data_IF_522373889491
#
_entry.id   IF_522373889491
#
_cell.length_a   1.000
_cell.length_b   1.000
_cell.length_c   1.000
_cell.angle_alpha   90.00
_cell.angle_beta   90.00
_cell.angle_gamma   90.00
#
_symmetry.space_group_name_H-M   'P 1'
#
loop_
_entity.id
_entity.type
_entity.pdbx_description
1 polymer ?
#
# COMPACT_ATOMS: atom_id res chain seq x y z
N UNK A 1 -0.88 -34.84 -29.82
CA UNK A 1 -2.35 -33.10 -30.26
C UNK A 1 -2.86 -32.91 -29.62
N UNK A 2 -3.99 -34.44 -29.61
CA UNK A 2 -5.14 -33.29 -28.54
C UNK A 2 -4.74 -33.68 -26.80
N UNK A 3 -4.43 -34.14 -26.57
CA UNK A 3 -3.94 -34.26 -25.04
C UNK A 3 -3.18 -33.04 -24.69
N UNK A 4 -2.07 -32.24 -25.55
CA UNK A 4 -1.29 -31.17 -25.85
C UNK A 4 -1.99 -30.26 -25.31
N UNK A 5 -2.88 -29.96 -26.46
CA UNK A 5 -4.54 -29.14 -26.58
C UNK A 5 -5.07 -28.76 -25.23
N UNK A 6 -5.36 -30.05 -24.63
CA UNK A 6 -6.34 -30.03 -23.24
C UNK A 6 -5.73 -29.84 -22.49
N UNK A 7 -4.13 -30.55 -22.20
CA UNK A 7 -3.72 -29.44 -20.97
C UNK A 7 -3.19 -28.42 -20.73
N UNK A 8 -3.07 -27.96 -22.22
CA UNK A 8 -2.88 -25.90 -22.71
C UNK A 8 -4.12 -25.61 -22.21
N UNK A 9 -5.36 -25.95 -22.80
CA UNK A 9 -6.91 -25.13 -22.05
C UNK A 9 -6.91 -25.37 -20.70
N UNK A 10 -6.57 -26.52 -19.94
CA UNK A 10 -6.88 -26.65 -18.29
C UNK A 10 -6.10 -25.91 -17.82
N UNK A 11 -4.73 -25.23 -18.35
CA UNK A 11 -3.82 -24.57 -17.86
C UNK A 11 -3.99 -23.17 -18.46
N UNK A 12 -4.98 -22.55 -19.02
CA UNK A 12 -5.06 -20.99 -19.79
C UNK A 12 -6.49 -21.46 -20.18
N UNK A 13 -7.69 -21.54 -19.87
CA UNK A 13 -8.82 -21.57 -19.92
C UNK A 13 -9.31 -20.46 -21.23
N UNK A 14 -8.98 -19.58 -21.21
CA UNK A 14 -9.01 -18.28 -22.05
C UNK A 14 -7.88 -18.44 -23.74
N UNK A 15 -6.97 -19.55 -23.90
CA UNK A 15 -6.41 -19.71 -24.66
C UNK A 15 -7.39 -20.82 -25.44
N UNK A 16 -7.33 -19.89 -26.91
CA UNK A 16 -8.13 -21.08 -28.25
C UNK A 16 -6.86 -21.17 -29.28
N UNK A 17 -6.55 -22.58 -29.24
CA UNK A 17 -5.59 -23.38 -30.52
C UNK A 17 -6.61 -23.63 -31.97
N UNK A 18 -6.05 -22.03 -32.75
CA UNK A 18 -6.43 -22.96 -34.16
C UNK A 18 -5.73 -22.88 -34.80
N UNK A 19 -5.77 -23.76 -36.02
CA UNK A 19 -4.64 -24.53 -36.69
C UNK A 19 -4.76 -23.02 -38.25
N UNK A 20 -3.64 -22.86 -38.59
CA UNK A 20 -3.50 -21.81 -39.67
C UNK A 20 -3.58 -22.09 -41.06
N UNK A 21 -4.05 -22.84 -41.76
CA UNK A 21 -3.93 -23.38 -42.97
C UNK A 21 -2.55 -22.33 -44.10
N UNK A 22 -3.30 -21.13 -43.47
CA UNK A 22 -2.08 -20.59 -44.25
C UNK A 22 -0.17 -20.18 -44.26
N UNK A 23 -0.13 -20.66 -42.74
CA UNK A 23 0.94 -20.71 -41.95
C UNK A 23 1.49 -22.34 -41.47
N UNK A 24 0.34 -23.85 -41.63
CA UNK A 24 0.93 -24.97 -41.68
C UNK A 24 0.81 -25.65 -40.10
N UNK A 25 0.40 -24.22 -39.24
CA UNK A 25 1.02 -24.57 -37.66
C UNK A 25 -0.45 -24.03 -37.07
N UNK A 26 -0.15 -24.54 -35.81
CA UNK A 26 -1.09 -24.12 -34.83
C UNK A 26 -1.14 -22.61 -34.31
N UNK A 27 -1.32 -21.51 -33.53
CA UNK A 27 -1.51 -20.40 -33.59
C UNK A 27 -2.54 -20.31 -32.15
N UNK A 28 -2.19 -20.03 -31.18
CA UNK A 28 -2.70 -20.01 -29.90
C UNK A 28 -3.41 -18.43 -30.21
N UNK A 29 -4.65 -18.08 -29.90
CA UNK A 29 -5.10 -17.41 -30.05
C UNK A 29 -6.21 -17.29 -28.39
N UNK A 30 -5.71 -15.96 -27.84
CA UNK A 30 -6.29 -15.62 -26.50
C UNK A 30 -7.79 -15.27 -26.55
N UNK A 31 -8.98 -15.65 -26.34
CA UNK A 31 -10.48 -15.20 -26.29
C UNK A 31 -9.88 -13.98 -25.52
N UNK A 32 -10.15 -12.75 -26.13
CA UNK A 32 -9.67 -11.80 -24.95
C UNK A 32 -9.36 -11.48 -23.91
N UNK A 33 -8.11 -10.92 -23.48
CA UNK A 33 -7.22 -10.49 -22.60
C UNK A 33 -7.39 -11.11 -21.09
N UNK A 34 -6.13 -11.78 -21.03
CA UNK A 34 -5.73 -11.48 -19.76
C UNK A 34 -5.74 -10.46 -18.84
N UNK A 35 -7.24 -9.86 -17.93
CA UNK A 35 -7.19 -8.58 -17.76
C UNK A 35 -7.75 -7.48 -18.27
N UNK A 36 -8.78 -8.02 -18.78
CA UNK A 36 -9.63 -6.71 -19.70
C UNK A 36 -9.72 -5.44 -18.62
N UNK A 37 -8.78 -4.77 -18.94
CA UNK A 37 -8.43 -3.62 -18.62
C UNK A 37 -8.78 -2.83 -19.58
N UNK A 38 -10.17 -1.71 -19.47
CA UNK A 38 -10.45 -1.12 -20.86
C UNK A 38 -9.58 0.40 -21.12
N UNK A 39 -9.40 0.85 -22.06
CA UNK A 39 -8.42 2.22 -22.04
C UNK A 39 -8.50 3.17 -21.17
N UNK A 40 -9.95 3.61 -20.39
CA UNK A 40 -10.04 4.26 -19.59
C UNK A 40 -9.25 3.75 -18.19
N UNK A 41 -9.50 2.30 -17.60
CA UNK A 41 -8.52 1.87 -16.44
C UNK A 41 -7.42 2.03 -16.62
N UNK A 42 -6.37 1.68 -17.64
CA UNK A 42 -5.25 1.78 -17.73
C UNK A 42 -4.55 2.98 -18.06
N UNK A 43 -5.63 4.10 -18.86
CA UNK A 43 -5.16 5.36 -18.51
C UNK A 43 -5.09 5.87 -16.89
N UNK A 44 -5.96 6.21 -16.36
CA UNK A 44 -6.34 6.54 -15.04
C UNK A 44 -5.04 5.64 -14.00
N UNK A 45 -5.10 4.34 -14.23
CA UNK A 45 -3.99 3.47 -13.60
C UNK A 45 -2.49 4.61 -13.53
N UNK A 46 -2.31 4.69 -14.77
CA UNK A 46 -0.76 5.15 -15.31
C UNK A 46 -0.59 5.95 -15.20
N UNK A 47 -1.65 7.42 -14.77
CA UNK A 47 -1.90 8.52 -14.47
C UNK A 47 -1.45 8.44 -12.55
N UNK A 48 -2.49 7.87 -11.89
CA UNK A 48 -2.23 7.50 -10.67
C UNK A 48 -0.72 6.80 -10.09
N UNK A 49 -0.31 6.14 -11.15
CA UNK A 49 1.33 5.72 -11.03
C UNK A 49 1.86 7.00 -11.52
N UNK A 50 2.38 7.59 -12.48
CA UNK A 50 2.92 8.60 -12.88
C UNK A 50 3.09 10.07 -11.43
N UNK A 51 2.08 10.49 -10.78
CA UNK A 51 1.58 11.17 -10.27
C UNK A 51 2.25 10.63 -8.92
N UNK A 52 1.94 9.70 -8.34
CA UNK A 52 2.45 9.11 -6.97
C UNK A 52 4.13 9.96 -6.75
N UNK A 53 5.03 9.87 -7.93
CA UNK A 53 6.26 9.81 -7.62
C UNK A 53 6.83 9.10 -6.64
N UNK A 54 6.21 8.14 -6.56
CA UNK A 54 7.17 6.80 -5.31
C UNK A 54 7.97 5.98 -5.70
N UNK A 55 7.92 5.75 -7.13
CA UNK A 55 9.22 5.11 -7.90
C UNK A 55 10.11 5.94 -8.37
N UNK A 56 11.16 5.20 -9.00
CA UNK A 56 12.25 5.57 -9.86
C UNK A 56 11.52 5.99 -11.25
N UNK A 57 11.96 6.62 -12.29
CA UNK A 57 11.14 6.88 -13.51
C UNK A 57 11.50 5.56 -14.70
N UNK A 58 12.70 4.84 -14.60
CA UNK A 58 12.51 3.50 -15.26
C UNK A 58 11.66 2.76 -14.71
N UNK A 59 11.25 2.53 -13.54
CA UNK A 59 10.47 1.13 -12.61
C UNK A 59 9.40 1.80 -13.44
N UNK A 60 8.73 2.82 -12.88
CA UNK A 60 7.22 3.55 -13.45
C UNK A 60 7.07 3.16 -15.09
N UNK A 61 8.15 3.13 -15.44
CA UNK A 61 7.88 3.07 -17.30
C UNK A 61 8.09 1.49 -17.45
N UNK A 62 8.34 1.05 -16.67
CA UNK A 62 8.88 -0.85 -16.55
C UNK A 62 7.12 -1.85 -16.58
N UNK A 63 6.83 -0.59 -15.42
CA UNK A 63 5.28 -1.08 -14.47
C UNK A 63 4.26 -0.84 -15.80
N UNK A 64 4.18 0.40 -16.19
CA UNK A 64 3.28 0.63 -16.68
C UNK A 64 3.27 -0.39 -18.27
N UNK A 65 4.20 -0.18 -18.70
CA UNK A 65 4.29 -1.24 -20.24
C UNK A 65 4.40 -2.50 -19.94
N UNK A 66 4.65 -3.50 -18.55
CA UNK A 66 4.14 -4.49 -18.35
C UNK A 66 2.21 -4.66 -18.18
N UNK A 67 1.64 -3.95 -18.04
CA UNK A 67 0.34 -3.92 -17.30
C UNK A 67 -0.26 -3.06 -18.55
N UNK A 68 -0.22 -2.18 -19.50
CA UNK A 68 -0.78 -1.70 -20.66
C UNK A 68 -0.38 -2.83 -21.83
N UNK A 69 0.81 -3.62 -22.32
CA UNK A 69 1.62 -4.66 -23.30
C UNK A 69 0.08 -5.95 -22.55
N UNK A 70 -0.21 -6.15 -21.75
CA UNK A 70 -1.01 -7.70 -21.02
C UNK A 70 -2.48 -7.08 -20.78
N UNK A 71 -3.18 -6.27 -20.40
CA UNK A 71 -4.54 -5.73 -20.51
C UNK A 71 -5.03 -4.97 -21.73
N UNK A 72 -4.44 -4.46 -22.59
CA UNK A 72 -5.33 -3.63 -23.13
C UNK A 72 -4.78 -4.05 -24.81
N UNK A 73 -6.00 -3.55 -25.61
CA UNK A 73 -5.60 -3.87 -26.91
C UNK A 73 -4.67 -3.32 -28.19
N UNK A 74 -4.61 -3.94 -29.21
CA UNK A 74 -2.72 -3.11 -29.66
C UNK A 74 -3.47 -1.61 -30.43
N UNK A 75 -4.76 -1.32 -30.21
CA UNK A 75 -5.07 0.18 -30.87
C UNK A 75 -4.76 0.90 -29.54
N UNK A 76 -5.47 0.57 -28.77
CA UNK A 76 -5.53 1.73 -27.46
C UNK A 76 -4.04 1.66 -26.84
N UNK A 77 -3.86 0.18 -26.40
CA UNK A 77 -2.16 0.34 -26.64
C UNK A 77 -1.33 1.28 -26.72
N UNK A 78 -1.16 1.34 -28.27
CA UNK A 78 -0.32 2.37 -28.96
C UNK A 78 -0.53 3.94 -28.51
N UNK A 79 -1.92 4.07 -27.79
CA UNK A 79 -2.55 5.61 -27.70
C UNK A 79 -2.05 5.95 -26.18
N UNK A 80 -2.01 4.80 -24.94
CA UNK A 80 -1.69 4.75 -23.74
C UNK A 80 0.02 5.06 -23.55
N UNK A 81 0.89 4.20 -24.42
CA UNK A 81 2.64 4.42 -24.47
C UNK A 81 2.49 5.16 -24.78
N UNK A 82 1.82 6.32 -25.97
CA UNK A 82 2.21 7.84 -26.23
C UNK A 82 1.77 8.67 -25.25
N UNK A 83 1.23 8.77 -24.41
CA UNK A 83 0.60 9.35 -23.41
C UNK A 83 1.37 9.35 -22.19
N UNK A 84 1.84 8.19 -22.13
CA UNK A 84 2.74 7.42 -20.69
C UNK A 84 4.17 8.44 -21.25
N UNK A 85 4.62 8.39 -22.91
CA UNK A 85 6.08 8.95 -23.03
C UNK A 85 5.92 10.40 -22.50
N UNK A 86 5.12 10.91 -23.33
CA UNK A 86 5.14 12.45 -22.93
C UNK A 86 4.72 12.62 -21.19
N UNK A 87 4.15 12.27 -20.56
CA UNK A 87 4.25 11.96 -19.21
C UNK A 87 5.31 12.21 -18.58
N UNK A 88 6.30 10.82 -19.16
CA UNK A 88 7.61 10.51 -18.76
C UNK A 88 8.73 11.04 -18.71
N UNK A 89 8.42 12.10 -19.98
CA UNK A 89 9.79 13.33 -20.43
C UNK A 89 9.61 14.44 -19.38
N UNK A 90 8.13 14.66 -18.97
CA UNK A 90 8.36 15.67 -17.45
C UNK A 90 8.64 15.32 -16.56
N UNK A 91 8.33 13.98 -16.36
CA UNK A 91 8.17 12.91 -14.73
C UNK A 91 9.38 13.57 -13.93
N UNK A 92 9.13 13.93 -13.20
CA UNK A 92 10.50 14.50 -11.42
C UNK A 92 10.36 13.57 -10.79
N UNK A 93 11.32 12.52 -10.29
CA UNK A 93 12.02 11.70 -9.36
C UNK A 93 12.33 12.57 -8.40
N UNK A 94 11.67 12.16 -7.35
CA UNK A 94 11.98 12.41 -5.81
C UNK A 94 13.43 12.65 -5.19
N UNK A 95 13.60 13.65 -4.92
CA UNK A 95 15.36 13.48 -4.23
C UNK A 95 16.24 12.75 -4.13
N UNK A 96 15.14 11.71 -3.54
CA UNK A 96 16.06 10.33 -2.66
C UNK A 96 16.08 9.38 -4.16
N UNK A 97 15.48 9.63 -4.76
CA UNK A 97 16.23 8.44 -6.16
C UNK A 97 17.29 9.24 -7.07
N UNK A 98 17.69 10.51 -6.81
CA UNK A 98 18.76 10.82 -8.01
C UNK A 98 20.04 10.79 -7.18
N UNK A 99 19.78 10.50 -6.25
CA UNK A 99 21.53 10.55 -5.59
C UNK A 99 21.70 8.65 -5.11
N UNK A 100 20.42 7.85 -4.94
CA UNK A 100 20.65 6.62 -4.78
C UNK A 100 20.33 5.29 -5.80
N UNK A 101 21.08 4.59 -6.42
CA UNK A 101 20.73 3.64 -7.55
C UNK A 101 19.51 2.56 -6.95
N UNK A 102 19.40 2.68 -5.78
CA UNK A 102 18.58 1.88 -5.41
C UNK A 102 16.88 1.90 -5.63
N UNK A 103 16.59 0.93 -6.60
CA UNK A 103 14.78 0.16 -5.78
C UNK A 103 14.25 0.16 -4.95
N UNK A 104 12.98 0.44 -4.26
CA UNK A 104 12.02 0.45 -3.28
C UNK A 104 11.64 -0.82 -3.44
N UNK A 105 11.35 -1.28 -4.69
CA UNK A 105 10.60 -2.49 -4.69
C UNK A 105 10.83 -3.42 -3.95
N UNK A 106 12.58 -3.97 -3.80
CA UNK A 106 12.87 -5.20 -2.72
C UNK A 106 12.25 -5.21 -1.69
N UNK A 107 12.61 -3.96 -1.04
CA UNK A 107 12.27 -4.29 0.53
C UNK A 107 10.73 -4.16 0.18
N UNK A 108 10.32 -3.11 -0.52
CA UNK A 108 8.50 -3.19 -0.26
C UNK A 108 8.04 -4.78 -0.66
N UNK A 109 8.64 -5.57 -1.24
CA UNK A 109 8.18 -7.12 -1.41
C UNK A 109 8.53 -7.51 -0.38
N UNK A 110 9.76 -7.36 0.52
CA UNK A 110 10.13 -8.48 1.99
C UNK A 110 9.25 -7.65 2.97
N UNK A 111 8.88 -6.33 2.95
CA UNK A 111 7.81 -6.12 3.94
C UNK A 111 6.58 -7.02 3.51
N UNK A 112 5.62 -6.65 2.64
CA UNK A 112 4.53 -7.43 2.36
C UNK A 112 4.51 -8.85 2.77
N UNK A 113 5.99 -10.08 1.91
CA UNK A 113 6.23 -11.26 1.87
C UNK A 113 6.07 -11.50 4.05
N UNK A 114 7.09 -10.26 4.74
CA UNK A 114 6.67 -10.50 6.25
C UNK A 114 5.72 -10.06 7.00
N UNK A 115 4.86 -9.73 6.12
CA UNK A 115 3.32 -9.49 6.88
C UNK A 115 2.40 -10.51 6.26
N UNK A 116 2.40 -10.90 5.19
CA UNK A 116 1.90 -12.23 4.57
C UNK A 116 2.21 -13.58 5.60
N UNK A 117 3.89 -13.24 5.63
CA UNK A 117 3.51 -15.00 6.58
C UNK A 117 3.79 -14.96 8.14
N UNK A 118 3.42 -13.39 8.50
CA UNK A 118 3.37 -13.23 10.08
C UNK A 118 4.65 -13.29 10.75
N UNK A 119 5.74 -12.71 10.04
CA UNK A 119 6.95 -12.73 10.35
C UNK A 119 7.86 -11.66 10.82
N UNK A 120 9.15 -11.42 11.87
CA UNK A 120 9.66 -10.55 12.35
C UNK A 120 10.57 -9.99 10.90
N UNK A 121 11.40 -8.82 10.82
CA UNK A 121 12.01 -8.28 10.02
C UNK A 121 12.78 -7.48 10.48
N UNK A 122 14.45 -7.83 10.72
CA UNK A 122 15.25 -7.01 10.64
C UNK A 122 15.85 -6.03 9.46
N UNK A 123 16.19 -4.84 9.80
CA UNK A 123 16.75 -3.63 9.19
C UNK A 123 17.66 -2.83 9.73
N UNK A 124 18.68 -2.59 8.82
CA UNK A 124 19.48 -0.94 9.25
C UNK A 124 18.78 -0.10 8.56
N UNK A 125 18.21 1.22 9.38
CA UNK A 125 17.76 2.62 8.77
C UNK A 125 18.56 3.33 9.15
N UNK A 126 18.61 4.28 7.85
CA UNK A 126 19.19 5.48 7.96
C UNK A 126 18.55 6.78 8.75
N UNK A 127 18.24 6.77 9.92
CA UNK A 127 17.79 8.25 10.27
C UNK A 127 18.53 9.51 10.10
N UNK A 128 18.03 10.66 9.91
CA UNK A 128 18.20 12.07 9.78
C UNK A 128 19.48 11.98 10.40
N UNK A 129 20.52 12.91 9.91
CA UNK A 129 22.19 12.86 10.49
C UNK A 129 22.92 11.58 9.89
N UNK A 130 22.49 10.84 9.26
CA UNK A 130 23.53 9.31 8.14
C UNK A 130 23.79 8.50 9.52
N UNK A 131 23.04 8.94 10.64
CA UNK A 131 22.77 7.80 11.70
C UNK A 131 22.33 6.22 11.05
N UNK A 132 22.93 5.25 11.16
CA UNK A 132 22.02 3.72 10.56
C UNK A 132 22.38 3.21 11.90
N UNK A 133 20.95 2.48 11.95
CA UNK A 133 20.66 2.10 13.55
C UNK A 133 20.27 0.94 13.31
N UNK A 134 19.81 -0.23 13.79
CA UNK A 134 19.23 -1.63 13.60
C UNK A 134 18.38 -2.00 14.26
N UNK A 135 16.87 -2.27 13.62
CA UNK A 135 15.93 -2.25 14.02
C UNK A 135 15.30 -3.52 13.67
N UNK A 136 14.84 -4.54 15.18
CA UNK A 136 14.23 -5.35 14.78
C UNK A 136 12.90 -5.24 14.82
N UNK A 137 11.57 -5.62 14.09
CA UNK A 137 10.16 -5.35 14.05
C UNK A 137 9.12 -6.57 13.63
N UNK A 138 7.79 -6.50 13.98
CA UNK A 138 7.02 -6.98 12.92
C UNK A 138 6.36 -6.20 12.54
N UNK A 139 6.26 -6.51 11.28
CA UNK A 139 5.17 -5.40 10.26
C UNK A 139 3.95 -5.76 10.18
N UNK A 140 3.39 -4.76 9.96
CA UNK A 140 1.65 -4.72 10.34
C UNK A 140 0.91 -4.49 9.06
N UNK A 141 1.40 -3.03 8.54
CA UNK A 141 1.08 -2.83 6.94
C UNK A 141 1.84 -1.47 6.62
N UNK A 142 1.56 -1.84 5.38
CA UNK A 142 2.76 -1.08 4.16
C UNK A 142 1.55 0.34 4.05
N UNK A 143 1.50 1.62 4.01
CA UNK A 143 0.82 2.61 3.87
C UNK A 143 1.42 3.60 2.55
N UNK A 144 0.97 4.26 1.68
CA UNK A 144 1.45 5.41 1.12
C UNK A 144 1.03 6.42 1.39
N UNK A 145 1.63 7.33 1.19
CA UNK A 145 1.56 8.94 1.62
C UNK A 145 2.51 9.55 1.70
N UNK A 146 2.14 11.00 1.00
CA UNK A 146 3.39 12.42 0.41
C UNK A 146 4.20 11.78 -0.15
N UNK A 147 4.10 10.43 -1.36
CA UNK A 147 4.93 10.41 -1.91
C UNK A 147 6.09 9.53 -1.59
N UNK A 148 5.33 8.72 -0.37
CA UNK A 148 6.33 7.88 0.26
C UNK A 148 5.42 6.74 0.69
N UNK A 149 6.73 5.64 0.75
CA UNK A 149 6.07 4.18 1.58
C UNK A 149 6.26 4.29 2.92
N UNK A 150 5.10 4.08 3.55
CA UNK A 150 6.17 3.23 5.03
C UNK A 150 5.35 2.13 5.69
N UNK A 151 6.80 1.66 6.29
CA UNK A 151 6.20 0.06 7.21
C UNK A 151 5.98 0.35 8.38
N UNK A 152 4.71 0.22 9.06
CA UNK A 152 3.78 0.12 10.37
C UNK A 152 4.12 -0.64 10.79
N UNK A 153 4.65 -0.74 12.15
CA UNK A 153 5.38 -2.17 12.07
C UNK A 153 5.75 -1.52 14.39
N UNK A 154 5.47 -3.16 15.11
CA UNK A 154 5.83 -3.09 16.26
C UNK A 154 7.29 -2.74 16.20
N UNK A 155 7.93 -2.18 17.43
CA UNK A 155 9.48 -2.45 17.49
C UNK A 155 9.30 -3.20 18.50
N UNK A 156 10.36 -4.58 17.89
CA UNK A 156 11.39 -5.39 18.89
C UNK A 156 12.60 -5.44 19.66
N UNK A 157 12.39 -5.81 21.13
CA UNK A 157 13.72 -6.05 21.30
C UNK A 157 14.49 -6.93 20.97
N UNK A 158 15.58 -7.31 21.44
CA UNK A 158 16.67 -8.11 21.25
C UNK A 158 16.32 -9.90 21.05
N UNK A 159 14.84 -9.71 21.97
CA UNK A 159 14.38 -11.36 22.21
C UNK A 159 13.37 -11.39 21.16
N UNK A 160 13.18 -10.56 20.05
CA UNK A 160 11.94 -10.52 19.27
C UNK A 160 10.79 -10.75 20.05
N UNK A 161 11.00 -9.85 21.31
CA UNK A 161 9.65 -9.44 22.18
C UNK A 161 9.25 -8.01 22.42
N UNK A 162 8.34 -7.58 22.56
CA UNK A 162 7.51 -6.93 22.40
C UNK A 162 6.24 -6.54 23.61
N UNK A 163 6.28 -5.47 24.14
CA UNK A 163 5.33 -4.89 25.23
C UNK A 163 3.94 -4.16 24.24
N UNK A 164 3.81 -4.77 23.64
CA UNK A 164 2.60 -4.54 22.60
C UNK A 164 1.43 -3.39 22.64
N UNK A 165 1.91 -2.52 23.67
CA UNK A 165 1.99 -0.96 23.51
C UNK A 165 1.56 -0.64 22.35
N UNK A 166 0.65 0.27 22.08
CA UNK A 166 0.65 1.89 21.21
C UNK A 166 1.78 2.10 20.64
N UNK A 167 2.68 2.48 22.04
CA UNK A 167 3.51 3.07 22.14
C UNK A 167 4.74 2.45 21.21
N UNK A 168 4.71 1.53 21.25
CA UNK A 168 5.69 0.76 20.42
C UNK A 168 5.26 0.32 19.43
N UNK A 169 4.36 1.03 18.47
CA UNK A 169 4.22 1.36 16.88
C UNK A 169 5.13 2.59 16.34
N UNK A 170 5.78 1.83 15.20
CA UNK A 170 6.88 2.41 14.16
C UNK A 170 6.26 2.89 13.10
N UNK A 171 6.43 4.04 12.44
CA UNK A 171 6.39 4.40 11.20
C UNK A 171 7.87 4.39 10.55
N UNK A 172 8.03 3.69 9.62
CA UNK A 172 8.97 3.42 9.04
C UNK A 172 9.35 3.87 7.74
N UNK A 173 9.74 4.84 7.25
CA UNK A 173 9.74 5.37 5.44
C UNK A 173 10.68 4.66 5.04
N UNK A 174 10.06 3.82 3.67
CA UNK A 174 11.02 2.34 3.17
C UNK A 174 12.19 2.87 2.73
N UNK A 175 12.32 4.10 2.01
CA UNK A 175 13.31 4.55 1.47
C UNK A 175 14.71 4.82 2.26
N UNK A 176 14.33 4.94 3.24
CA UNK A 176 15.47 5.03 4.50
C UNK A 176 16.22 3.75 4.94
N UNK A 177 15.22 2.21 4.25
CA UNK A 177 15.90 1.26 4.90
C UNK A 177 17.23 1.06 3.74
N UNK A 178 18.47 0.19 4.23
CA UNK A 178 20.01 -0.44 3.76
C UNK A 178 19.39 -1.63 3.68
N UNK A 179 19.59 -2.40 4.79
CA UNK A 179 19.39 -3.43 4.40
C UNK A 179 18.20 -4.45 4.97
N UNK A 180 17.67 -4.92 4.93
CA UNK A 180 16.57 -6.09 4.90
C UNK A 180 16.39 -7.48 5.18
N UNK A 181 16.47 -8.00 6.06
CA UNK A 181 16.38 -9.37 6.25
C UNK A 181 14.91 -10.16 7.30
N UNK A 182 14.66 -11.14 6.53
CA UNK A 182 13.44 -12.13 7.25
C UNK A 182 13.92 -12.22 8.40
N UNK A 183 13.40 -12.48 9.73
CA UNK A 183 13.64 -13.21 10.96
C UNK A 183 13.07 -14.50 10.61
N UNK A 184 13.87 -15.88 10.54
CA UNK A 184 13.49 -16.87 10.75
C UNK A 184 12.17 -17.27 12.28
N UNK A 185 12.55 -16.29 12.92
CA UNK A 185 11.65 -16.76 14.40
C UNK A 185 10.21 -16.53 14.35
N UNK A 186 9.53 -17.57 14.39
CA UNK A 186 7.86 -17.66 14.09
C UNK A 186 7.70 -17.00 15.77
N UNK A 187 7.08 -15.80 15.61
CA UNK A 187 6.34 -15.32 16.64
C UNK A 187 4.83 -15.74 16.05
N UNK A 188 4.42 -16.63 17.77
CA UNK A 188 2.75 -16.31 17.28
C UNK A 188 2.19 -15.55 16.83
N UNK A 189 1.42 -15.19 16.06
CA UNK A 189 0.64 -13.32 15.65
C UNK A 189 -1.00 -13.40 16.74
N UNK A 190 -0.84 -14.87 17.27
CA UNK A 190 -1.88 -14.80 18.34
C UNK A 190 -1.38 -14.20 19.76
N UNK A 191 -0.29 -13.97 19.93
CA UNK A 191 0.51 -12.90 21.06
C UNK A 191 0.41 -11.83 20.84
N UNK A 192 0.26 -11.42 18.82
CA UNK A 192 0.59 -9.71 18.80
C UNK A 192 -0.64 -9.41 18.79
N UNK A 193 -1.97 -9.39 18.15
CA UNK A 193 -3.40 -9.11 18.47
C UNK A 193 -3.97 -9.12 19.82
N UNK A 194 -3.51 -9.48 21.02
CA UNK A 194 -4.43 -9.61 22.03
C UNK A 194 -4.96 -8.18 22.62
N UNK A 195 -4.78 -7.37 22.74
CA UNK A 195 -5.04 -5.71 23.60
C UNK A 195 -5.04 -4.27 22.75
N UNK A 196 -4.69 -4.31 21.47
CA UNK A 196 -4.36 -3.38 20.97
C UNK A 196 -5.12 -2.75 19.70
N UNK A 197 -6.82 -3.29 19.64
CA UNK A 197 -7.77 -2.75 19.15
C UNK A 197 -8.40 -1.72 20.02
N UNK A 198 -8.34 -0.34 19.80
CA UNK A 198 -9.13 0.69 20.85
C UNK A 198 -10.64 1.10 20.36
N UNK A 199 -11.29 1.37 20.93
CA UNK A 199 -12.59 2.66 20.75
C UNK A 199 -12.67 3.36 21.24
N UNK A 200 -12.47 4.56 20.62
CA UNK A 200 -12.44 5.62 21.14
C UNK A 200 -13.74 6.99 20.45
N UNK A 201 -13.91 7.37 21.30
CA UNK A 201 -15.03 8.15 20.73
C UNK A 201 -14.25 9.79 21.28
N UNK A 202 -14.59 10.54 20.28
CA UNK A 202 -14.10 11.98 20.42
C UNK A 202 -15.07 12.90 19.83
N UNK A 203 -14.73 14.42 20.14
CA UNK A 203 -15.61 15.20 19.49
C UNK A 203 -14.35 16.48 18.43
N UNK A 204 -14.96 16.45 17.34
CA UNK A 204 -14.56 17.20 16.52
C UNK A 204 -15.17 18.78 15.98
N UNK A 205 -14.30 19.78 16.17
CA UNK A 205 -14.83 21.05 15.58
C UNK A 205 -14.11 21.81 14.86
N UNK A 206 -14.43 21.70 13.56
CA UNK A 206 -13.45 22.09 12.63
C UNK A 206 -14.44 22.39 11.20
N UNK A 207 -13.99 22.94 10.13
CA UNK A 207 -14.75 23.11 9.17
C UNK A 207 -14.18 22.05 7.75
N UNK A 208 -13.78 20.94 7.95
CA UNK A 208 -13.13 19.98 7.30
C UNK A 208 -13.66 18.26 7.70
N UNK A 209 -15.27 19.02 8.35
CA UNK A 209 -15.86 17.70 8.56
C UNK A 209 -16.16 16.55 7.65
N UNK A 210 -16.70 16.91 6.27
CA UNK A 210 -16.89 16.05 4.86
C UNK A 210 -15.66 15.63 4.59
N UNK A 211 -14.42 15.70 4.94
CA UNK A 211 -12.99 15.55 4.56
C UNK A 211 -13.09 14.52 5.34
N UNK A 212 -12.96 14.60 6.70
CA UNK A 212 -12.97 13.82 7.71
C UNK A 212 -13.52 12.42 7.91
N UNK A 213 -14.83 13.15 7.52
CA UNK A 213 -15.92 11.67 7.40
C UNK A 213 -15.58 10.77 5.93
N UNK A 214 -15.10 11.29 5.37
CA UNK A 214 -14.62 10.62 3.51
C UNK A 214 -13.22 9.67 3.90
N UNK A 215 -12.35 10.18 4.21
CA UNK A 215 -10.79 9.86 5.05
C UNK A 215 -11.20 8.81 5.90
N UNK A 216 -11.75 8.32 6.99
CA UNK A 216 -11.81 7.92 8.14
C UNK A 216 -12.82 6.40 7.74
N UNK A 217 -11.98 5.56 7.06
CA UNK A 217 -13.07 4.54 7.03
C UNK A 217 -13.77 3.88 8.34
N UNK A 218 -15.32 3.54 8.46
CA UNK A 218 -16.14 2.96 9.45
C UNK A 218 -15.97 4.13 10.71
N UNK A 219 -15.79 5.26 10.37
CA UNK A 219 -16.04 6.51 11.40
C UNK A 219 -17.61 6.79 11.56
N UNK A 220 -18.29 6.47 13.25
CA UNK A 220 -19.02 6.55 13.14
C UNK A 220 -19.95 7.96 14.10
N UNK A 221 -20.94 8.41 13.01
CA UNK A 221 -21.49 9.29 13.83
C UNK A 221 -22.26 9.25 15.29
N UNK A 222 -22.22 9.60 16.29
CA UNK A 222 -22.88 9.90 17.63
C UNK A 222 -23.75 10.43 17.54
N UNK A 223 -23.12 11.77 17.59
CA UNK A 223 -24.14 13.40 17.99
C UNK A 223 -23.73 14.60 16.90
N UNK A 224 -25.01 15.53 16.89
CA UNK A 224 -24.36 16.46 16.22
C UNK A 224 -25.31 17.65 16.89
N UNK A 225 -24.22 18.38 17.27
CA UNK A 225 -24.59 19.67 18.04
C UNK A 225 -23.97 20.64 17.18
N UNK A 226 -24.73 21.81 17.58
CA UNK A 226 -24.19 23.24 16.56
C UNK A 226 -24.61 24.60 17.89
N UNK A 227 -22.87 24.86 18.25
CA UNK A 227 -22.98 25.76 18.95
C UNK A 227 -22.20 26.98 18.70
N UNK A 228 -22.51 28.15 18.71
CA UNK A 228 -22.38 29.47 18.42
C UNK A 228 -21.84 29.43 17.06
N UNK A 229 -22.29 28.67 16.08
CA UNK A 229 -22.63 28.36 14.59
C UNK A 229 -21.02 28.04 13.86
N UNK A 230 -20.71 27.15 15.38
CA UNK A 230 -19.47 25.64 15.16
C UNK A 230 -20.03 24.80 15.22
N UNK A 231 -20.34 23.80 14.04
CA UNK A 231 -20.55 22.27 14.35
C UNK A 231 -19.54 21.37 15.08
N UNK A 232 -20.26 21.17 16.38
CA UNK A 232 -19.75 20.33 17.02
C UNK A 232 -20.37 18.91 16.63
N UNK A 233 -19.08 17.99 16.25
CA UNK A 233 -19.62 16.59 16.04
C UNK A 233 -18.91 15.38 17.00
N UNK A 234 -19.56 14.26 17.18
CA UNK A 234 -19.26 13.71 18.19
C UNK A 234 -19.34 12.19 17.00
N UNK A 235 -17.82 11.93 17.35
CA UNK A 235 -17.66 10.41 16.34
C UNK A 235 -17.33 9.09 17.38
N UNK A 236 -17.58 7.86 16.87
CA UNK A 236 -16.53 6.89 17.28
C UNK A 236 -15.83 6.31 16.23
N UNK A 237 -14.81 6.15 16.59
CA UNK A 237 -13.99 4.87 15.70
C UNK A 237 -13.24 3.88 16.20
N UNK A 238 -13.60 2.49 15.88
CA UNK A 238 -12.44 1.18 16.01
C UNK A 238 -11.10 0.97 15.65
N UNK A 239 -9.76 1.72 16.06
CA UNK A 239 -8.95 1.76 15.67
C UNK A 239 -7.85 0.79 16.10
N UNK A 240 -7.10 0.21 15.41
CA UNK A 240 -6.00 -0.70 15.70
C UNK A 240 -4.72 0.28 16.61
N UNK A 241 -4.47 1.40 16.17
CA UNK A 241 -3.24 2.15 16.80
C UNK A 241 -3.98 3.42 17.33
N UNK A 242 -4.31 3.59 19.09
CA UNK A 242 -4.15 5.21 19.35
C UNK A 242 -3.63 6.17 18.84
N UNK A 243 -1.95 5.75 18.68
CA UNK A 243 -1.39 6.57 18.49
C UNK A 243 -1.05 6.98 16.95
N UNK A 244 -1.24 5.91 16.26
CA UNK A 244 -1.57 5.97 14.45
C UNK A 244 -2.67 7.45 14.51
N UNK A 245 -4.00 6.72 14.76
CA UNK A 245 -4.85 7.80 14.36
C UNK A 245 -5.12 9.28 15.37
N UNK A 246 -4.06 9.16 16.14
CA UNK A 246 -3.68 10.80 17.04
C UNK A 246 -2.96 11.61 15.66
N UNK A 247 -2.36 10.93 15.49
CA UNK A 247 -1.24 11.45 14.15
C UNK A 247 -1.59 11.89 12.82
N UNK A 248 -2.90 10.85 12.69
CA UNK A 248 -3.30 10.91 11.08
C UNK A 248 -4.41 11.99 11.71
N UNK A 249 -5.38 12.46 12.67
CA UNK A 249 -6.43 13.53 12.85
C UNK A 249 -5.53 15.05 12.99
N UNK A 250 -3.96 15.04 13.10
CA UNK A 250 -3.50 16.15 13.18
C UNK A 250 -3.09 16.49 11.61
N UNK A 251 -3.52 15.99 11.15
CA UNK A 251 -3.43 16.60 8.97
C UNK A 251 -4.83 17.32 9.31
N UNK A 252 -6.09 17.58 9.75
CA UNK A 252 -7.21 17.96 10.17
C UNK A 252 -7.01 19.27 10.56
N UNK A 253 -7.84 20.68 9.97
CA UNK A 253 -7.56 21.65 10.93
C UNK A 253 -9.06 21.51 11.60
N UNK A 254 -8.66 21.76 13.05
CA UNK A 254 -9.96 21.70 14.12
C UNK A 254 -9.51 21.21 15.39
N UNK A 255 -10.31 21.23 16.38
CA UNK A 255 -10.04 21.04 17.07
C UNK A 255 -11.05 19.60 17.71
N UNK A 256 -9.73 18.48 18.04
CA UNK A 256 -9.74 17.23 18.43
C UNK A 256 -9.74 16.97 20.27
N UNK A 257 -11.07 16.60 20.84
CA UNK A 257 -11.32 16.18 22.30
C UNK A 257 -11.73 14.90 21.83
N UNK A 258 -10.69 14.16 22.88
CA UNK A 258 -10.80 12.63 22.67
C UNK A 258 -11.61 12.62 24.64
N UNK A 259 -13.21 11.81 24.65
CA UNK A 259 -13.68 11.92 25.42
C UNK A 259 -13.82 10.43 26.19
N UNK A 260 -13.22 9.69 25.18
CA UNK A 260 -13.48 7.93 25.58
C UNK A 260 -12.53 7.69 25.04
N UNK A 261 -11.54 6.25 25.54
CA UNK A 261 -11.02 5.43 24.78
C UNK A 261 -10.73 3.89 25.79
N UNK A 262 -11.41 3.02 24.89
CA UNK A 262 -11.34 2.17 25.97
C UNK A 262 -10.49 0.52 24.68
N UNK A 263 -10.08 0.07 25.42
CA UNK A 263 -9.49 -1.31 24.78
C UNK A 263 -10.42 -2.37 24.64
N UNK A 264 -10.32 -2.86 23.27
CA UNK A 264 -11.03 -3.55 23.26
C UNK A 264 -10.62 -5.11 23.06
N UNK A 265 -11.57 -5.99 24.31
CA UNK A 265 -10.90 -7.27 24.08
C UNK A 265 -11.08 -8.10 22.93
N UNK A 266 -10.53 -8.69 22.45
CA UNK A 266 -10.10 -9.79 21.52
C UNK A 266 -11.39 -10.54 21.40
N UNK A 267 -12.16 -10.31 20.10
CA UNK A 267 -13.39 -11.23 20.10
C UNK A 267 -13.11 -12.30 19.05
#
# INVERSE_FOLDING_TARGET
>A
MSELKENLIELRPNMKVKYSRKYGSYHAQYEQGYGNLKYNQAVILSKILLESRALRKDEVAEIINIFVERAVDDKERRRIKRLTELELDSYQELKIYQNQDKSLLPAISAIFDAIVDQSPLSFSYRKSGEKVEEYKVFPISVIFDNHYFYCISYKLDDNFTCDYQFSEIRYFRVDHFQTIHKSENDLAFSMLFGNEWARITFEYKGLYRDVLESDIPKLKLLEESASDGVDQVRYEIETFSLLGFQKYIQRFDGDFVFLKIEALDNK
#
